data_IF_172759336717
#
_entry.id   IF_172759336717
#
_cell.length_a   1.000
_cell.length_b   1.000
_cell.length_c   1.000
_cell.angle_alpha   90.00
_cell.angle_beta   90.00
_cell.angle_gamma   90.00
#
_symmetry.space_group_name_H-M   'P 1'
#
loop_
_entity.id
_entity.type
_entity.pdbx_description
1 polymer ?
#
# COMPACT_ATOMS: atom_id res chain seq x y z
N UNK A 1 -53.83 -15.29 6.99
CA UNK A 1 -52.61 -14.70 7.49
C UNK A 1 -51.67 -14.88 7.62
N UNK A 2 -50.92 -15.92 6.46
CA UNK A 2 -49.94 -16.35 6.45
C UNK A 2 -48.95 -16.44 5.37
N UNK A 3 -49.05 -14.73 4.54
CA UNK A 3 -47.95 -14.73 3.59
C UNK A 3 -47.19 -13.00 3.80
N UNK A 4 -47.63 -12.74 4.95
CA UNK A 4 -47.00 -11.43 6.01
C UNK A 4 -45.88 -11.48 6.03
N UNK A 5 -45.04 -12.89 6.56
CA UNK A 5 -43.75 -13.26 7.72
C UNK A 5 -42.59 -13.16 6.93
N UNK A 6 -42.88 -14.19 5.84
CA UNK A 6 -41.79 -14.26 4.50
C UNK A 6 -41.28 -12.74 4.00
N UNK A 7 -41.97 -11.62 4.12
CA UNK A 7 -41.20 -10.31 3.38
C UNK A 7 -40.58 -9.27 4.17
N UNK A 8 -40.32 -9.56 6.01
CA UNK A 8 -39.85 -9.27 7.08
C UNK A 8 -38.39 -9.89 7.00
N UNK A 9 -38.48 -11.59 6.52
CA UNK A 9 -37.20 -12.00 6.51
C UNK A 9 -35.95 -11.84 5.83
N UNK A 10 -36.31 -11.58 4.84
CA UNK A 10 -35.32 -10.79 3.98
C UNK A 10 -34.90 -9.54 3.97
N UNK A 11 -35.48 -8.63 4.85
CA UNK A 11 -35.15 -7.53 5.03
C UNK A 11 -34.39 -7.47 6.48
N UNK A 12 -34.20 -8.60 7.10
CA UNK A 12 -33.42 -8.67 7.90
C UNK A 12 -32.29 -9.63 7.84
N UNK A 13 -32.19 -10.24 6.81
CA UNK A 13 -30.99 -10.80 6.15
C UNK A 13 -30.30 -10.17 5.28
N UNK A 14 -30.27 -9.01 5.17
CA UNK A 14 -29.30 -7.65 4.77
C UNK A 14 -28.54 -7.33 5.64
N UNK A 15 -29.47 -7.23 6.81
CA UNK A 15 -28.53 -5.84 7.93
C UNK A 15 -27.59 -7.04 8.73
N UNK A 16 -27.30 -8.32 8.55
CA UNK A 16 -26.15 -9.24 9.52
C UNK A 16 -25.18 -9.73 8.68
N UNK A 17 -24.86 -9.04 7.21
CA UNK A 17 -23.49 -9.34 6.03
C UNK A 17 -22.64 -8.47 6.62
N UNK A 18 -22.54 -7.46 7.80
CA UNK A 18 -21.52 -6.55 7.69
C UNK A 18 -21.41 -6.55 8.95
N UNK A 19 -21.21 -7.59 9.33
CA UNK A 19 -20.36 -8.18 10.93
C UNK A 19 -19.43 -9.02 10.93
N UNK A 20 -17.68 -8.68 10.76
CA UNK A 20 -17.04 -9.15 11.26
C UNK A 20 -16.28 -9.91 9.93
N UNK A 21 -16.05 -9.56 9.20
CA UNK A 21 -14.62 -9.08 8.56
C UNK A 21 -13.44 -8.45 9.12
N UNK A 22 -12.76 -8.65 9.69
CA UNK A 22 -11.30 -7.72 10.13
C UNK A 22 -10.31 -8.12 9.10
N UNK A 23 -10.64 -7.18 7.82
CA UNK A 23 -9.67 -6.95 6.87
C UNK A 23 -8.36 -6.92 7.17
N UNK A 24 -7.12 -7.78 7.75
CA UNK A 24 -5.96 -8.16 7.90
C UNK A 24 -5.52 -7.24 6.53
N UNK A 25 -5.42 -5.72 6.82
CA UNK A 25 -4.45 -4.77 5.78
C UNK A 25 -3.18 -5.05 6.24
N UNK A 26 -2.39 -6.17 5.68
CA UNK A 26 -1.00 -6.16 6.08
C UNK A 26 -0.32 -4.64 5.40
N UNK A 27 0.35 -3.73 6.27
CA UNK A 27 1.75 -3.16 5.79
C UNK A 27 3.00 -3.54 5.02
N UNK A 28 2.57 -3.32 3.70
CA UNK A 28 3.86 -3.36 2.64
C UNK A 28 4.88 -2.94 2.44
N UNK A 29 6.15 -2.93 2.73
CA UNK A 29 7.31 -2.58 2.40
C UNK A 29 7.55 -3.06 1.00
N UNK A 30 7.72 -0.84 0.01
CA UNK A 30 8.42 -0.95 -0.94
C UNK A 30 9.83 -0.44 -0.92
N UNK A 31 10.79 -0.49 -1.94
CA UNK A 31 11.87 -1.10 -2.44
C UNK A 31 12.38 -0.14 -3.58
N UNK A 32 13.51 0.80 -3.54
CA UNK A 32 13.40 1.63 -4.64
C UNK A 32 14.92 2.00 -5.09
N UNK A 33 15.59 1.39 -6.08
CA UNK A 33 17.24 1.49 -6.62
C UNK A 33 17.14 2.23 -7.79
N UNK A 34 17.82 3.32 -7.99
CA UNK A 34 17.69 3.86 -9.42
C UNK A 34 18.67 2.96 -10.45
N UNK A 35 19.84 2.40 -9.63
CA UNK A 35 21.01 1.59 -10.34
C UNK A 35 20.70 0.47 -10.69
N UNK A 36 20.21 -0.33 -9.64
CA UNK A 36 20.17 -1.81 -10.06
C UNK A 36 18.28 -2.55 -9.75
N UNK A 37 17.48 -0.98 -10.19
CA UNK A 37 16.13 -1.69 -9.70
C UNK A 37 15.61 -2.00 -11.63
N UNK A 38 14.34 -2.53 -11.24
CA UNK A 38 13.60 -2.58 -12.26
C UNK A 38 12.12 -2.50 -11.71
N UNK A 39 11.25 -1.84 -12.61
CA UNK A 39 9.83 -1.27 -12.53
C UNK A 39 8.98 -2.40 -13.08
N UNK A 40 9.32 -3.75 -13.41
CA UNK A 40 8.88 -4.99 -13.74
C UNK A 40 8.79 -5.53 -12.72
N UNK A 41 9.65 -5.12 -12.14
CA UNK A 41 9.54 -5.98 -10.23
C UNK A 41 8.45 -5.77 -9.40
N UNK A 42 7.77 -6.80 -8.25
CA UNK A 42 6.66 -6.41 -7.63
C UNK A 42 6.89 -5.04 -6.98
N UNK A 43 8.61 -4.85 -6.61
CA UNK A 43 9.35 -3.75 -5.31
C UNK A 43 9.08 -4.27 -4.04
N UNK A 44 8.61 -5.25 -3.47
CA UNK A 44 8.58 -5.65 -2.17
C UNK A 44 9.41 -6.28 -1.29
N UNK A 45 10.40 -6.73 -1.99
CA UNK A 45 11.96 -6.89 -1.54
C UNK A 45 13.28 -6.30 -1.86
N UNK A 46 14.13 -6.01 -0.98
CA UNK A 46 15.30 -5.09 -1.65
C UNK A 46 16.01 -5.97 -2.29
N UNK A 47 16.09 -7.12 -2.91
CA UNK A 47 16.77 -7.90 -4.36
C UNK A 47 15.70 -7.86 -5.55
N UNK A 48 14.86 -7.07 -5.45
CA UNK A 48 13.52 -7.12 -6.87
C UNK A 48 12.88 -5.37 -6.24
N UNK A 49 14.07 -4.22 -5.95
CA UNK A 49 13.43 -2.73 -5.83
C UNK A 49 12.82 -2.64 -7.06
N UNK A 50 11.77 -1.43 -7.58
CA UNK A 50 11.49 -0.49 -8.48
C UNK A 50 12.57 0.37 -8.91
N UNK A 51 12.72 0.84 -10.34
CA UNK A 51 13.77 1.33 -10.50
C UNK A 51 13.57 2.85 -10.20
N UNK A 52 12.44 3.89 -10.55
CA UNK A 52 12.13 5.09 -11.15
C UNK A 52 11.15 5.72 -10.14
N UNK A 53 10.79 6.95 -10.42
CA UNK A 53 10.22 7.86 -9.15
C UNK A 53 8.50 7.78 -10.23
N UNK A 54 8.45 7.24 -11.67
CA UNK A 54 7.70 7.08 -11.72
C UNK A 54 6.52 6.05 -11.64
N UNK A 55 7.45 5.11 -11.26
CA UNK A 55 6.64 4.01 -11.18
C UNK A 55 6.27 3.89 -9.43
N UNK A 56 6.64 4.44 -8.50
CA UNK A 56 6.34 4.76 -6.94
C UNK A 56 5.57 5.99 -7.63
N UNK A 57 5.13 7.20 -8.39
CA UNK A 57 4.08 7.95 -8.66
C UNK A 57 3.00 7.11 -9.20
N UNK A 58 2.76 6.47 -9.94
CA UNK A 58 1.80 5.16 -10.52
C UNK A 58 1.38 4.44 -9.17
N UNK A 59 1.71 4.30 -8.15
CA UNK A 59 1.30 3.46 -7.04
C UNK A 59 -0.21 4.24 -6.17
N UNK A 60 -0.93 3.61 -5.50
CA UNK A 60 -1.44 4.10 -4.42
C UNK A 60 -1.36 3.34 -3.18
N UNK A 61 -0.44 3.66 -2.33
CA UNK A 61 -0.24 3.37 -1.31
C UNK A 61 -1.55 3.55 -0.11
N UNK A 62 -1.50 1.93 0.72
CA UNK A 62 -2.42 2.04 1.76
C UNK A 62 -1.50 2.52 3.33
N UNK A 63 -2.57 2.32 4.31
CA UNK A 63 -2.32 3.05 5.57
C UNK A 63 -1.51 1.92 6.07
N UNK A 64 -0.09 2.53 6.45
CA UNK A 64 0.85 1.32 7.09
C UNK A 64 2.21 1.08 6.20
N UNK A 65 1.87 1.31 5.08
CA UNK A 65 3.38 1.09 4.00
C UNK A 65 4.23 1.82 4.25
N UNK A 66 5.59 1.49 3.90
CA UNK A 66 6.75 1.69 4.04
C UNK A 66 7.48 1.77 2.57
N UNK A 67 8.39 3.19 2.14
CA UNK A 67 8.48 3.33 0.71
C UNK A 67 10.27 3.12 1.32
N UNK A 68 10.91 2.60 0.90
CA UNK A 68 12.36 3.01 1.07
C UNK A 68 13.08 2.94 -0.28
N UNK A 69 14.09 4.27 -0.20
CA UNK A 69 15.03 5.05 -0.95
C UNK A 69 16.29 4.41 -0.55
N UNK A 70 16.84 3.35 -1.78
CA UNK A 70 18.24 3.25 -1.34
C UNK A 70 19.06 4.14 -1.13
N UNK A 71 19.99 3.99 -0.08
CA UNK A 71 21.25 5.05 -0.10
C UNK A 71 22.29 4.89 -0.80
N UNK A 72 22.67 5.56 -1.08
CA UNK A 72 24.05 6.21 -2.28
C UNK A 72 23.32 5.86 -3.65
N UNK A 73 22.53 6.49 -4.31
CA UNK A 73 21.82 6.25 -5.14
C UNK A 73 21.20 7.80 -5.53
N UNK A 74 20.75 7.99 -7.18
CA UNK A 74 20.74 9.67 -7.19
C UNK A 74 19.21 9.25 -7.67
N UNK A 75 18.08 10.48 -7.52
CA UNK A 75 17.14 10.22 -7.91
C UNK A 75 16.61 11.13 -8.81
N UNK A 76 16.35 11.64 -10.19
CA UNK A 76 16.65 12.91 -10.80
C UNK A 76 14.63 12.90 -11.07
N UNK A 77 14.06 13.87 -10.69
CA UNK A 77 12.45 14.56 -11.04
C UNK A 77 12.05 14.23 -9.71
N UNK A 78 10.44 13.98 -9.19
CA UNK A 78 9.38 14.43 -8.50
C UNK A 78 8.73 12.78 -8.51
N UNK A 79 8.97 12.42 -6.93
CA UNK A 79 7.58 11.42 -7.04
C UNK A 79 6.09 12.04 -6.42
N UNK A 80 5.35 11.38 -6.44
CA UNK A 80 4.33 12.15 -5.82
C UNK A 80 3.57 10.21 -5.52
N UNK A 81 3.65 10.77 -3.85
CA UNK A 81 3.41 10.00 -3.06
C UNK A 81 1.40 9.65 -2.73
N UNK A 82 1.14 8.74 -3.63
CA UNK A 82 -0.44 9.04 -3.39
C UNK A 82 -1.12 7.56 -2.28
N UNK A 83 -1.98 8.29 -1.63
CA UNK A 83 -2.98 7.49 -0.29
C UNK A 83 -2.71 8.23 0.72
N UNK A 84 -3.53 7.40 1.58
CA UNK A 84 -4.07 8.38 2.84
C UNK A 84 -3.69 7.16 4.18
N UNK A 85 -2.19 7.94 4.55
CA UNK A 85 -2.18 7.11 6.35
C UNK A 85 -3.26 7.71 6.90
N UNK A 86 -2.90 6.75 8.14
CA UNK A 86 -3.93 7.09 8.95
C UNK A 86 -3.15 7.29 10.22
N UNK A 87 -3.34 7.88 11.37
CA UNK A 87 -2.93 9.08 12.78
C UNK A 87 -2.01 7.42 13.24
N UNK A 88 -2.86 6.43 13.03
CA UNK A 88 -2.35 5.37 13.66
C UNK A 88 -1.42 4.16 12.83
N UNK A 89 -1.77 4.05 11.29
CA UNK A 89 -0.88 3.69 10.80
C UNK A 89 -0.50 4.69 9.47
N UNK A 90 0.49 5.25 9.61
CA UNK A 90 0.75 6.46 8.56
C UNK A 90 1.69 5.59 7.34
N UNK A 91 1.48 6.51 6.01
CA UNK A 91 2.51 5.77 4.88
C UNK A 91 3.84 6.57 5.29
N UNK A 92 4.67 5.96 5.71
CA UNK A 92 6.47 5.99 5.88
C UNK A 92 7.23 6.11 4.30
N UNK A 93 7.79 7.37 4.68
CA UNK A 93 9.29 7.06 3.29
C UNK A 93 10.51 7.54 4.21
N UNK A 94 11.26 6.71 3.83
CA UNK A 94 12.60 6.44 4.56
C UNK A 94 14.01 6.20 3.27
N UNK A 95 15.11 5.68 3.69
CA UNK A 95 16.11 5.25 3.28
C UNK A 95 16.53 3.63 4.25
N UNK A 96 16.83 3.15 2.79
CA UNK A 96 17.62 1.88 3.54
C UNK A 96 19.44 1.66 2.78
N UNK A 97 19.73 0.95 3.11
CA UNK A 97 21.31 -0.05 2.64
C UNK A 97 22.04 1.12 3.50
N UNK A 98 22.95 1.31 3.34
CA UNK A 98 23.83 1.85 3.32
C UNK A 98 24.86 3.20 2.42
N UNK A 99 25.67 4.49 2.91
CA UNK A 99 26.03 5.38 1.99
C UNK A 99 24.82 6.87 2.42
N UNK A 100 25.52 7.38 1.81
CA UNK A 100 24.96 8.65 1.72
C UNK A 100 23.15 8.38 1.72
N UNK A 101 22.40 9.80 2.38
CA UNK A 101 21.00 9.92 1.95
C UNK A 101 20.74 10.10 0.65
N UNK A 102 20.15 9.53 -0.05
CA UNK A 102 19.58 9.68 -1.20
C UNK A 102 18.59 10.95 -1.94
#
# INVERSE_FOLDING_TARGET
MLVGIFRRICSFMVLVFFLNGSVIVFATDYYIDSNNGDDENDGTSPNSPWKTLSKVSSMTFQPGDNIYFKRGTMYSGCAVIKGDGTKNNPITVSAYGSGDSP
#
